data_IF_478395800813
#
_entry.id   IF_478395800813
#
_cell.length_a   1.000
_cell.length_b   1.000
_cell.length_c   1.000
_cell.angle_alpha   90.00
_cell.angle_beta   90.00
_cell.angle_gamma   90.00
#
_symmetry.space_group_name_H-M   'P 1'
#
loop_
_entity.id
_entity.type
_entity.pdbx_description
1 polymer ?
#
# COMPACT_ATOMS: atom_id res chain seq x y z
N UNK A 1 3.29 15.74 -11.23
CA UNK A 1 4.00 15.05 -10.13
C UNK A 1 2.66 14.38 -9.09
N UNK A 2 2.31 12.85 -9.78
CA UNK A 2 1.70 12.50 -8.42
C UNK A 2 2.77 11.92 -7.80
N UNK A 3 2.47 12.00 -6.72
CA UNK A 3 2.87 11.75 -5.06
C UNK A 3 2.02 10.55 -4.44
N UNK A 4 2.39 8.85 -3.75
CA UNK A 4 4.00 9.39 -3.93
C UNK A 4 4.57 8.46 -5.27
N UNK A 5 5.95 9.08 -5.46
CA UNK A 5 6.84 8.78 -6.82
C UNK A 5 7.08 7.09 -6.38
N UNK A 6 6.66 6.42 -8.17
CA UNK A 6 6.69 4.87 -7.95
C UNK A 6 8.12 4.52 -7.50
N UNK A 7 9.39 4.89 -7.54
CA UNK A 7 10.63 4.80 -7.08
C UNK A 7 10.69 4.58 -5.73
N UNK A 8 10.33 5.60 -5.14
CA UNK A 8 10.34 5.68 -3.38
C UNK A 8 9.42 4.79 -2.64
N UNK A 9 8.00 3.93 -3.51
CA UNK A 9 7.74 3.15 -2.97
C UNK A 9 8.72 1.78 -3.26
N UNK A 10 9.27 1.22 -4.61
CA UNK A 10 10.32 0.52 -4.82
C UNK A 10 10.88 0.30 -3.81
N UNK A 11 11.38 1.60 -3.38
CA UNK A 11 12.54 1.40 -2.46
C UNK A 11 12.41 1.01 -1.06
N UNK A 12 11.34 1.47 -0.89
CA UNK A 12 10.42 0.69 0.51
C UNK A 12 9.98 -0.65 0.51
N UNK A 13 10.06 -1.08 -0.65
CA UNK A 13 9.37 -2.38 -0.44
C UNK A 13 10.62 -3.69 -1.25
N UNK A 14 11.87 -2.97 -1.70
CA UNK A 14 12.62 -3.83 -2.30
C UNK A 14 12.72 -3.80 -3.77
N UNK A 15 11.49 -4.16 -4.40
CA UNK A 15 11.25 -4.40 -5.60
C UNK A 15 9.95 -4.31 -6.26
N UNK A 16 9.53 -4.25 -7.47
CA UNK A 16 8.15 -3.75 -8.09
C UNK A 16 7.20 -5.01 -7.46
N UNK A 17 7.91 -6.21 -7.62
CA UNK A 17 6.90 -7.24 -7.07
C UNK A 17 6.63 -7.41 -5.66
N UNK A 18 7.32 -6.98 -5.40
CA UNK A 18 7.27 -7.09 -3.99
C UNK A 18 6.57 -5.62 -3.58
N UNK A 19 6.29 -4.34 -4.09
CA UNK A 19 5.14 -3.63 -4.05
C UNK A 19 4.19 -3.98 -4.43
N UNK A 20 3.38 -4.74 -5.48
CA UNK A 20 2.49 -5.58 -5.87
C UNK A 20 1.51 -6.38 -5.25
N UNK A 21 2.64 -7.31 -4.45
CA UNK A 21 2.17 -7.74 -3.71
C UNK A 21 1.40 -7.43 -2.13
N UNK A 22 2.57 -6.19 -1.50
CA UNK A 22 2.18 -5.59 -0.55
C UNK A 22 1.05 -4.43 -0.55
N UNK A 23 0.75 -4.12 -1.87
CA UNK A 23 -0.12 -3.36 -1.75
C UNK A 23 -1.10 -3.79 -1.85
N UNK A 24 -1.13 -5.17 -2.76
CA UNK A 24 -2.83 -6.05 -2.92
C UNK A 24 -3.38 -7.16 -2.18
N UNK A 25 -2.11 -7.30 -1.10
CA UNK A 25 -2.66 -8.01 0.52
C UNK A 25 -3.07 -6.58 1.33
N UNK A 26 -2.52 -5.92 1.13
CA UNK A 26 -3.13 -4.73 2.16
C UNK A 26 -4.57 -3.79 1.75
N UNK A 27 -4.50 -3.61 0.54
CA UNK A 27 -5.76 -3.53 -0.15
C UNK A 27 -6.95 -4.21 0.29
N UNK A 28 -6.78 -5.74 -0.11
CA UNK A 28 -8.03 -7.14 0.69
C UNK A 28 -8.10 -7.13 1.92
N UNK A 29 -7.39 -6.30 2.87
CA UNK A 29 -7.52 -6.40 4.36
C UNK A 29 -7.91 -5.35 4.69
N UNK A 30 -8.01 -3.72 3.70
CA UNK A 30 -8.84 -2.98 3.91
C UNK A 30 -10.13 -2.96 3.76
N UNK A 31 -10.62 -3.83 2.31
CA UNK A 31 -12.16 -4.68 2.17
C UNK A 31 -12.45 -5.39 3.34
N UNK A 32 -11.72 -6.56 3.39
CA UNK A 32 -12.24 -7.44 4.57
C UNK A 32 -12.64 -6.92 5.82
N UNK A 33 -11.89 -5.87 6.33
CA UNK A 33 -11.95 -5.39 7.79
C UNK A 33 -12.87 -3.88 7.62
N UNK A 34 -13.59 -3.32 6.67
CA UNK A 34 -14.31 -2.15 6.48
C UNK A 34 -13.56 -1.08 6.90
N UNK A 35 -12.32 -0.86 6.57
CA UNK A 35 -11.14 0.26 7.39
C UNK A 35 -11.15 1.47 6.34
N UNK A 36 -12.37 1.57 5.51
CA UNK A 36 -12.36 2.80 4.65
C UNK A 36 -12.95 4.01 5.22
N UNK A 37 -12.20 4.92 5.47
CA UNK A 37 -12.80 6.48 5.63
C UNK A 37 -14.06 7.09 4.61
N UNK A 38 -15.35 6.88 5.14
CA UNK A 38 -16.57 7.07 4.08
C UNK A 38 -16.37 8.76 4.10
N UNK A 39 -15.63 9.27 4.58
CA UNK A 39 -15.80 10.74 4.38
C UNK A 39 -14.46 11.03 3.46
N UNK A 40 -14.01 9.80 2.81
CA UNK A 40 -12.96 10.56 1.79
C UNK A 40 -13.09 9.41 0.80
N UNK A 41 -13.07 10.11 -0.54
CA UNK A 41 -13.18 9.42 -1.86
C UNK A 41 -11.73 8.46 -2.27
N UNK A 42 -10.92 7.71 -1.45
CA UNK A 42 -10.12 7.23 -1.76
C UNK A 42 -10.33 5.22 -1.70
N UNK A 43 -9.95 4.91 -2.77
CA UNK A 43 -9.88 3.57 -3.18
C UNK A 43 -9.13 2.61 -2.22
N UNK A 44 -9.19 1.51 -1.80
CA UNK A 44 -8.28 0.72 -1.01
C UNK A 44 -6.83 0.57 -1.25
N UNK A 45 -6.78 0.44 -2.94
CA UNK A 45 -5.42 0.63 -3.15
C UNK A 45 -4.62 1.41 -3.07
N UNK A 46 -5.10 3.37 -3.29
CA UNK A 46 -5.16 4.22 -2.93
C UNK A 46 -4.42 4.51 -1.47
N UNK A 47 -5.32 4.09 -0.93
CA UNK A 47 -5.20 4.00 0.69
C UNK A 47 -3.90 3.11 1.31
N UNK A 48 -3.84 1.76 0.53
CA UNK A 48 -2.66 0.58 0.71
C UNK A 48 -1.45 1.42 0.42
N UNK A 49 -1.25 2.27 -0.63
CA UNK A 49 0.07 2.71 -1.92
C UNK A 49 0.30 4.19 -0.45
N UNK A 50 -0.68 4.47 0.22
CA UNK A 50 -0.25 5.75 1.07
C UNK A 50 0.52 5.01 2.39
N UNK A 51 -0.06 4.25 2.63
CA UNK A 51 0.08 3.85 4.10
C UNK A 51 1.87 2.65 3.76
N UNK A 52 1.81 2.73 2.28
CA UNK A 52 3.35 1.69 2.08
C UNK A 52 4.59 3.27 2.35
N UNK A 53 3.74 4.56 1.43
CA UNK A 53 4.55 5.65 1.57
C UNK A 53 5.02 6.51 2.67
N UNK A 54 4.24 6.34 3.60
CA UNK A 54 4.61 6.71 5.12
C UNK A 54 5.20 6.00 6.24
N UNK A 55 5.57 4.71 5.65
CA UNK A 55 6.14 3.51 6.82
C UNK A 55 5.29 3.14 7.57
N UNK A 56 3.89 3.22 7.20
CA UNK A 56 2.78 2.45 8.42
C UNK A 56 2.38 0.73 8.25
N UNK A 57 3.21 -0.03 7.68
CA UNK A 57 3.20 -1.04 6.94
C UNK A 57 4.54 -2.05 7.49
N UNK A 58 4.59 -3.17 8.51
CA UNK A 58 5.41 -3.81 8.50
C UNK A 58 5.36 -5.45 7.57
N UNK A 59 5.74 -5.95 6.82
CA UNK A 59 5.63 -6.82 6.10
C UNK A 59 7.24 -7.69 6.10
N UNK A 60 7.14 -8.74 5.97
CA UNK A 60 8.39 -9.88 5.80
C UNK A 60 8.09 -11.26 4.67
N UNK A 61 8.71 -11.18 3.43
CA UNK A 61 9.04 -12.15 2.88
C UNK A 61 9.55 -13.57 3.12
N UNK A 62 8.24 -13.98 3.37
CA UNK A 62 9.26 -15.39 3.75
C UNK A 62 9.68 -16.29 1.92
N UNK A 63 11.07 -16.44 2.05
CA UNK A 63 12.29 -16.81 1.14
C UNK A 63 11.61 -18.73 1.00
#
# INVERSE_FOLDING_TARGET
MRYPALNDLIEKTGNKYSLVLVVSKRARQIVDKNLIDETKIENPVSIATGEVAEDKLKFHFKG
#
